data_IF_779767896112
#
_entry.id   IF_779767896112
#
_cell.length_a   1.000
_cell.length_b   1.000
_cell.length_c   1.000
_cell.angle_alpha   90.00
_cell.angle_beta   90.00
_cell.angle_gamma   90.00
#
_symmetry.space_group_name_H-M   'P 1'
#
loop_
_entity.id
_entity.type
_entity.pdbx_description
1 polymer ?
#
# COMPACT_ATOMS: atom_id res chain seq x y z
N UNK A 1 24.02 -16.86 6.68
CA UNK A 1 24.89 -15.81 7.34
C UNK A 1 25.72 -15.06 6.19
N UNK A 2 24.97 -13.86 5.74
CA UNK A 2 25.16 -13.14 4.57
C UNK A 2 26.47 -12.40 5.24
N UNK A 3 27.95 -12.67 4.72
CA UNK A 3 29.10 -11.95 5.30
C UNK A 3 29.39 -11.58 3.99
N UNK A 4 29.94 -10.00 4.65
CA UNK A 4 30.18 -8.76 3.18
C UNK A 4 32.08 -9.06 3.43
N UNK A 5 32.12 -9.40 2.20
CA UNK A 5 33.67 -9.81 1.84
C UNK A 5 34.21 -8.80 0.91
N UNK A 6 35.31 -7.87 1.67
CA UNK A 6 35.79 -6.63 1.36
C UNK A 6 37.45 -7.16 1.65
N UNK A 7 37.85 -7.66 0.84
CA UNK A 7 39.14 -8.37 0.29
C UNK A 7 39.48 -8.32 -1.90
N UNK A 8 41.01 -7.79 -1.95
CA UNK A 8 40.58 -7.53 -3.16
C UNK A 8 40.83 -9.23 -4.32
N UNK A 9 40.82 -10.18 -3.63
CA UNK A 9 40.88 -11.50 -3.95
C UNK A 9 40.42 -12.36 -2.74
N UNK A 10 39.13 -12.97 -3.15
CA UNK A 10 38.73 -13.86 -1.81
C UNK A 10 38.58 -15.42 -2.33
N UNK A 11 39.66 -16.42 -2.26
CA UNK A 11 38.82 -17.74 -2.86
C UNK A 11 37.17 -18.25 -2.24
N UNK A 12 35.59 -18.17 -3.28
CA UNK A 12 35.01 -17.97 -2.47
C UNK A 12 34.33 -19.31 -2.30
N UNK A 13 34.93 -20.32 -3.04
CA UNK A 13 34.56 -21.98 -2.47
C UNK A 13 35.63 -22.65 -3.39
N UNK A 14 36.30 -23.20 -2.78
CA UNK A 14 36.93 -24.59 -3.53
C UNK A 14 36.84 -25.89 -3.50
N UNK A 15 36.64 -26.24 -4.67
CA UNK A 15 36.04 -27.66 -5.06
C UNK A 15 36.92 -29.02 -5.41
N UNK A 16 37.71 -29.87 -4.56
CA UNK A 16 38.42 -30.70 -5.07
C UNK A 16 37.58 -31.68 -5.45
N UNK A 17 37.80 -31.78 -6.85
CA UNK A 17 37.40 -33.29 -7.44
C UNK A 17 38.31 -34.16 -7.69
N UNK A 18 38.65 -35.66 -7.39
CA UNK A 18 39.35 -36.82 -7.75
C UNK A 18 39.25 -37.24 -9.33
N UNK A 19 37.82 -37.30 -9.84
CA UNK A 19 37.63 -37.39 -11.37
C UNK A 19 35.86 -37.63 -11.45
N UNK A 20 35.91 -35.68 -11.99
CA UNK A 20 34.65 -35.92 -12.65
C UNK A 20 34.68 -34.67 -13.22
N UNK A 21 33.76 -35.15 -14.44
CA UNK A 21 33.45 -33.94 -15.66
C UNK A 21 32.16 -33.18 -15.35
N UNK A 22 32.55 -31.85 -15.15
CA UNK A 22 31.70 -30.93 -14.52
C UNK A 22 30.63 -30.39 -15.94
N UNK A 23 29.85 -30.75 -16.40
CA UNK A 23 28.97 -30.95 -17.56
C UNK A 23 28.42 -29.36 -17.59
N UNK A 24 27.97 -28.81 -16.12
CA UNK A 24 27.50 -27.60 -16.65
C UNK A 24 27.74 -26.88 -14.92
N UNK A 25 27.90 -25.70 -14.61
CA UNK A 25 28.36 -24.93 -13.61
C UNK A 25 27.85 -23.74 -13.93
N UNK A 26 27.08 -23.20 -12.70
CA UNK A 26 26.32 -22.07 -12.87
C UNK A 26 26.58 -20.90 -11.53
N UNK A 27 27.36 -19.85 -11.73
CA UNK A 27 27.75 -18.77 -10.87
C UNK A 27 26.54 -17.45 -10.92
N UNK A 28 26.01 -17.40 -9.39
CA UNK A 28 24.85 -16.39 -9.63
C UNK A 28 24.92 -15.55 -8.37
N UNK A 29 25.64 -14.54 -9.37
CA UNK A 29 26.51 -13.42 -8.33
C UNK A 29 24.83 -12.43 -8.24
N UNK A 30 24.73 -11.96 -7.27
CA UNK A 30 23.32 -11.20 -6.38
C UNK A 30 24.28 -9.76 -5.80
N UNK A 31 24.36 -8.63 -6.75
CA UNK A 31 25.12 -7.14 -6.35
C UNK A 31 24.03 -6.84 -5.77
N UNK A 32 23.97 -6.45 -4.15
CA UNK A 32 23.23 -5.14 -3.43
C UNK A 32 24.19 -4.05 -3.39
N UNK A 33 23.28 -3.06 -3.43
CA UNK A 33 23.68 -2.06 -3.20
C UNK A 33 23.18 -1.34 -1.92
N UNK A 34 24.20 -1.00 -1.06
CA UNK A 34 24.20 -0.92 0.36
C UNK A 34 24.36 0.48 0.48
N UNK A 35 23.40 1.23 1.21
CA UNK A 35 22.99 2.61 1.56
C UNK A 35 24.24 2.51 2.61
N UNK A 36 24.86 4.18 2.23
CA UNK A 36 26.43 4.59 3.53
C UNK A 36 25.66 5.11 4.50
N UNK A 37 26.85 5.04 5.04
CA UNK A 37 26.67 5.32 6.66
C UNK A 37 25.91 6.55 6.23
N UNK A 38 24.70 7.18 7.45
CA UNK A 38 23.79 8.49 6.94
C UNK A 38 24.53 9.21 8.13
N UNK A 39 24.57 10.39 7.19
CA UNK A 39 25.68 11.85 7.07
C UNK A 39 25.03 11.90 8.34
N UNK A 40 25.88 12.17 9.39
CA UNK A 40 25.40 13.36 10.67
C UNK A 40 24.49 14.08 10.37
N UNK A 41 23.34 14.66 10.78
CA UNK A 41 22.61 15.98 11.01
C UNK A 41 22.88 17.13 11.92
N UNK A 42 23.82 16.64 13.00
CA UNK A 42 23.89 17.20 13.89
C UNK A 42 25.01 18.72 13.55
N UNK A 43 26.12 18.07 12.70
CA UNK A 43 27.17 18.68 12.28
C UNK A 43 26.94 19.46 11.21
N UNK A 44 27.20 20.77 11.07
CA UNK A 44 27.33 21.85 9.89
C UNK A 44 28.56 21.24 8.87
N UNK A 45 28.73 20.85 7.81
CA UNK A 45 29.39 21.25 6.75
C UNK A 45 29.47 21.58 5.66
N UNK A 46 30.11 21.89 4.73
CA UNK A 46 30.33 22.45 3.33
C UNK A 46 28.89 23.11 2.51
N UNK A 47 28.37 21.65 2.52
CA UNK A 47 27.06 21.90 1.87
C UNK A 47 25.70 21.71 2.25
N UNK A 48 25.43 21.79 3.69
CA UNK A 48 24.65 21.98 5.24
C UNK A 48 24.94 22.66 5.64
N UNK A 49 24.81 24.06 5.85
CA UNK A 49 24.95 25.58 6.15
C UNK A 49 23.69 26.00 6.28
N UNK A 50 22.70 25.50 6.73
CA UNK A 50 21.27 26.00 7.21
C UNK A 50 20.67 25.57 8.66
N UNK A 51 20.66 25.79 9.71
CA UNK A 51 20.17 25.22 10.85
C UNK A 51 18.33 25.16 11.11
N UNK A 52 18.10 24.27 11.22
CA UNK A 52 16.83 23.51 11.80
C UNK A 52 16.52 23.73 13.29
N UNK A 53 16.08 24.42 14.26
CA UNK A 53 15.79 24.51 15.42
C UNK A 53 14.36 24.10 15.40
N UNK A 54 14.44 22.96 16.23
CA UNK A 54 13.34 21.97 16.84
C UNK A 54 13.19 21.97 18.43
N UNK A 55 12.32 22.97 19.62
CA UNK A 55 13.03 22.72 20.89
C UNK A 55 14.74 22.59 20.95
N UNK A 56 14.79 21.76 21.52
CA UNK A 56 16.47 20.90 22.11
C UNK A 56 17.22 20.25 20.82
N UNK A 57 16.78 20.22 19.29
CA UNK A 57 17.55 19.95 18.79
C UNK A 57 17.82 20.62 17.31
N UNK A 58 19.20 20.80 17.46
CA UNK A 58 19.48 21.55 16.01
C UNK A 58 20.33 20.63 14.72
N UNK A 59 19.42 20.61 13.80
CA UNK A 59 20.08 19.80 12.43
C UNK A 59 20.23 20.85 11.34
N UNK A 60 21.67 20.34 10.56
CA UNK A 60 21.72 21.20 9.57
C UNK A 60 21.33 20.61 7.79
N UNK A 61 20.97 21.62 7.52
CA UNK A 61 20.65 21.15 6.18
C UNK A 61 20.92 21.78 4.91
N UNK A 62 20.54 20.88 3.69
CA UNK A 62 20.67 21.88 2.63
C UNK A 62 19.63 22.57 2.21
N UNK A 63 19.21 23.60 1.68
CA UNK A 63 17.69 24.29 1.27
C UNK A 63 17.52 23.76 0.07
N UNK A 64 18.45 23.60 -0.85
CA UNK A 64 18.75 23.61 -2.68
C UNK A 64 18.43 22.32 -2.53
N UNK A 65 18.41 21.17 -2.06
CA UNK A 65 18.43 19.79 -1.95
C UNK A 65 17.09 19.84 -1.48
N UNK A 66 16.43 20.30 -0.72
CA UNK A 66 15.04 20.56 0.13
C UNK A 66 14.15 20.66 -0.84
N UNK A 67 14.28 22.37 -1.57
CA UNK A 67 13.53 22.65 -2.35
C UNK A 67 13.42 21.89 -3.72
N UNK A 68 13.92 21.60 -4.14
CA UNK A 68 13.40 20.48 -5.11
C UNK A 68 12.60 19.41 -4.67
N UNK A 69 12.11 18.98 -3.23
CA UNK A 69 10.74 18.32 -3.01
C UNK A 69 9.60 19.18 -2.99
N UNK A 70 10.11 20.59 -3.16
CA UNK A 70 8.71 21.38 -3.01
C UNK A 70 8.28 21.62 -1.68
N UNK A 71 6.95 21.73 -1.66
CA UNK A 71 6.01 22.24 -0.63
C UNK A 71 6.20 23.48 0.48
N UNK A 72 5.07 23.93 1.03
CA UNK A 72 5.49 25.16 2.03
C UNK A 72 7.02 25.34 2.84
N UNK A 73 6.97 24.24 3.69
CA UNK A 73 8.64 24.13 4.47
C UNK A 73 9.57 24.78 4.23
N UNK A 74 9.80 23.76 2.75
CA UNK A 74 11.21 23.70 2.41
C UNK A 74 11.26 25.15 1.43
N UNK A 75 10.28 25.49 0.82
CA UNK A 75 10.34 27.14 -0.27
C UNK A 75 10.51 28.08 0.78
N UNK A 76 9.84 28.10 2.00
CA UNK A 76 10.23 29.21 3.61
C UNK A 76 11.64 28.83 3.47
N UNK A 77 12.04 27.98 3.64
CA UNK A 77 13.49 27.45 4.34
C UNK A 77 14.44 28.38 3.05
N UNK A 78 14.15 27.98 2.42
CA UNK A 78 15.01 28.22 1.42
C UNK A 78 15.00 29.50 0.88
N UNK A 79 13.71 30.27 0.89
CA UNK A 79 13.54 31.70 0.73
C UNK A 79 14.50 32.30 2.20
N UNK A 80 14.30 32.15 2.88
CA UNK A 80 15.06 32.42 4.30
C UNK A 80 16.24 32.56 4.09
N UNK A 81 17.03 31.36 3.57
CA UNK A 81 18.72 30.96 3.38
C UNK A 81 19.02 31.93 2.47
N UNK A 82 17.89 32.37 1.44
CA UNK A 82 18.44 33.69 0.13
C UNK A 82 17.90 35.04 0.30
N UNK A 83 17.59 35.27 1.70
CA UNK A 83 17.44 36.30 2.63
C UNK A 83 19.18 36.72 3.70
N UNK A 84 19.90 35.48 3.70
CA UNK A 84 20.64 35.89 4.47
C UNK A 84 20.64 35.03 6.33
N UNK A 85 19.03 34.48 6.25
CA UNK A 85 19.61 33.82 7.89
C UNK A 85 20.03 32.52 7.17
N UNK A 86 20.58 32.02 8.52
CA UNK A 86 21.11 31.10 9.03
C UNK A 86 20.35 29.98 9.59
N UNK A 87 19.40 30.31 9.98
CA UNK A 87 18.60 29.34 11.03
C UNK A 87 17.00 29.08 10.88
N UNK A 88 16.35 28.55 10.74
CA UNK A 88 14.91 28.52 11.05
C UNK A 88 14.07 27.45 11.93
N UNK A 89 13.31 28.29 13.01
CA UNK A 89 12.97 27.36 13.90
C UNK A 89 11.54 27.03 13.77
N UNK A 90 11.08 25.83 13.46
CA UNK A 90 10.13 24.87 13.25
C UNK A 90 9.22 24.00 14.62
N UNK A 91 7.94 24.80 14.49
CA UNK A 91 7.28 24.33 15.40
C UNK A 91 5.83 23.83 15.11
N UNK A 92 5.68 23.20 13.96
CA UNK A 92 4.53 22.53 12.72
C UNK A 92 4.71 21.54 13.11
N UNK A 93 5.89 20.72 13.30
CA UNK A 93 6.42 18.93 13.45
C UNK A 93 6.70 18.54 14.99
N UNK A 94 6.58 17.86 15.63
CA UNK A 94 7.05 17.32 17.00
C UNK A 94 8.68 16.80 16.23
N UNK A 95 9.34 16.62 17.02
CA UNK A 95 11.02 16.29 16.65
C UNK A 95 11.24 15.20 16.51
N UNK A 96 10.03 14.12 16.51
CA UNK A 96 10.43 12.58 15.63
C UNK A 96 10.06 12.63 14.19
N UNK A 97 8.86 13.78 14.05
CA UNK A 97 8.46 13.40 12.75
C UNK A 97 9.38 14.12 11.82
N UNK A 98 9.97 15.14 12.52
CA UNK A 98 10.75 16.39 12.33
C UNK A 98 12.62 15.28 11.23
N UNK A 99 12.84 14.61 11.92
CA UNK A 99 14.27 13.85 12.43
C UNK A 99 13.66 12.57 11.28
N UNK A 100 12.48 12.07 11.17
CA UNK A 100 12.12 11.16 10.26
C UNK A 100 12.23 11.47 9.25
N UNK A 101 11.45 12.61 8.67
CA UNK A 101 11.38 13.38 7.24
C UNK A 101 13.64 13.91 6.61
N UNK A 102 14.22 14.75 8.09
CA UNK A 102 14.75 14.78 7.41
C UNK A 102 16.19 13.78 7.45
N UNK A 103 15.98 12.61 7.98
CA UNK A 103 16.72 11.66 7.84
C UNK A 103 16.32 10.91 6.64
N UNK A 104 15.13 10.87 6.60
CA UNK A 104 14.82 10.51 4.84
C UNK A 104 15.17 11.18 3.57
N UNK A 105 15.41 12.66 3.95
CA UNK A 105 15.46 13.24 3.19
C UNK A 105 17.37 14.23 3.00
N UNK A 106 18.02 13.90 3.84
CA UNK A 106 18.62 14.55 3.82
C UNK A 106 20.14 13.87 4.52
N UNK A 107 19.66 12.79 5.18
CA UNK A 107 20.87 11.69 5.85
C UNK A 107 21.95 11.02 4.55
N UNK A 108 20.76 10.77 3.60
CA UNK A 108 21.45 10.18 2.11
C UNK A 108 21.92 11.13 1.49
N UNK A 109 22.83 10.84 0.49
CA UNK A 109 22.60 11.77 -1.26
C UNK A 109 21.59 11.49 -1.65
N UNK A 110 20.48 10.45 -1.78
CA UNK A 110 19.81 10.30 -2.27
C UNK A 110 18.38 10.16 -0.90
N UNK A 111 17.04 10.34 -1.71
CA UNK A 111 15.53 10.13 -0.59
C UNK A 111 15.41 9.17 -0.24
N UNK A 112 15.38 8.74 0.82
CA UNK A 112 15.44 7.29 1.12
C UNK A 112 14.14 6.76 1.89
N UNK A 113 13.36 5.62 1.15
CA UNK A 113 11.94 4.97 1.54
C UNK A 113 11.95 3.78 1.97
N UNK A 114 11.48 3.37 3.09
CA UNK A 114 11.22 1.96 3.57
C UNK A 114 10.03 1.87 3.92
N UNK A 115 9.57 0.43 3.91
CA UNK A 115 8.38 -0.23 4.73
C UNK A 115 8.47 0.34 6.45
N UNK A 116 9.16 0.79 7.11
CA UNK A 116 9.25 1.32 8.20
C UNK A 116 9.25 2.67 8.24
N UNK A 117 9.16 3.63 7.70
CA UNK A 117 9.34 4.86 7.33
C UNK A 117 8.12 5.69 6.95
N UNK A 118 7.36 4.91 5.40
CA UNK A 118 6.54 5.33 4.72
C UNK A 118 5.89 5.82 5.16
N UNK A 119 4.65 5.31 6.11
CA UNK A 119 3.73 5.25 6.69
C UNK A 119 3.85 7.04 7.18
N UNK A 120 4.53 7.18 8.33
CA UNK A 120 4.69 8.58 9.13
C UNK A 120 5.38 10.03 7.67
N UNK A 121 6.18 9.56 7.08
CA UNK A 121 6.52 10.00 5.66
C UNK A 121 5.42 10.60 5.23
N UNK A 122 4.42 9.50 4.83
CA UNK A 122 3.01 10.06 3.95
C UNK A 122 1.82 10.80 4.59
N UNK A 123 1.65 10.92 5.58
CA UNK A 123 1.11 12.01 6.75
C UNK A 123 1.85 13.06 6.98
N UNK A 124 3.12 13.52 6.96
CA UNK A 124 3.93 14.75 6.63
C UNK A 124 4.11 15.21 5.78
N UNK A 125 4.06 14.31 4.47
CA UNK A 125 4.14 14.93 3.42
C UNK A 125 2.58 15.21 3.09
N UNK A 126 1.82 15.07 3.16
CA UNK A 126 0.66 15.08 2.90
C UNK A 126 0.22 16.56 3.79
N UNK A 127 0.55 16.80 4.98
CA UNK A 127 0.44 18.23 6.07
C UNK A 127 1.00 19.40 5.83
N UNK A 128 2.44 19.05 5.31
CA UNK A 128 3.00 19.93 5.18
C UNK A 128 3.16 20.45 3.23
N UNK A 129 2.25 19.28 2.36
CA UNK A 129 1.84 19.46 0.99
C UNK A 129 3.44 19.61 0.23
N UNK A 130 4.35 18.44 0.82
CA UNK A 130 5.43 18.49 0.26
C UNK A 130 4.90 17.10 -1.24
N UNK A 131 4.98 17.97 -2.39
CA UNK A 131 4.41 17.53 -3.34
C UNK A 131 5.73 16.24 -4.32
N UNK A 132 6.59 16.65 -3.88
CA UNK A 132 8.14 15.87 -4.68
C UNK A 132 8.35 14.55 -3.59
N UNK A 133 8.31 14.47 -2.63
CA UNK A 133 7.94 13.65 -1.27
C UNK A 133 7.17 12.48 -1.87
N UNK A 134 5.80 13.27 -1.72
CA UNK A 134 4.34 12.66 -2.57
C UNK A 134 4.66 11.37 -3.86
N UNK A 135 5.32 12.30 -4.46
CA UNK A 135 5.72 11.76 -5.43
C UNK A 135 6.58 10.31 -5.52
N UNK A 136 7.87 10.44 -4.72
CA UNK A 136 8.52 9.37 -4.34
C UNK A 136 7.93 8.27 -3.83
N UNK A 137 7.19 8.66 -2.36
CA UNK A 137 6.68 7.70 -1.95
C UNK A 137 5.38 7.18 -2.89
N UNK A 138 5.09 8.04 -3.46
CA UNK A 138 3.75 6.93 -4.50
C UNK A 138 4.46 6.02 -5.62
N UNK A 139 6.23 6.57 -5.90
CA UNK A 139 6.83 5.38 -6.83
C UNK A 139 7.12 4.68 -6.40
N UNK A 140 7.57 4.71 -4.59
CA UNK A 140 7.85 3.53 -3.96
C UNK A 140 7.04 2.06 -3.94
N UNK A 141 6.12 2.97 -3.58
CA UNK A 141 4.24 2.28 -3.22
C UNK A 141 4.43 1.49 -4.39
N UNK A 142 4.13 2.04 -5.63
CA UNK A 142 4.24 1.10 -7.33
C UNK A 142 5.28 0.05 -7.46
N UNK A 143 6.40 0.42 -6.76
CA UNK A 143 7.33 -1.26 -6.96
C UNK A 143 7.15 -1.95 -5.59
N UNK A 144 6.74 -1.46 -4.31
CA UNK A 144 6.58 -2.37 -3.47
C UNK A 144 5.88 -3.82 -3.35
N UNK A 145 6.31 -4.91 -3.02
CA UNK A 145 5.46 -6.05 -3.50
C UNK A 145 5.00 -6.30 -2.14
N UNK A 146 5.77 -5.44 -1.29
CA UNK A 146 5.17 -5.79 0.80
C UNK A 146 4.19 -5.66 0.76
N UNK A 147 3.65 -4.73 0.11
CA UNK A 147 2.52 -3.77 0.70
C UNK A 147 1.00 -4.10 -0.22
N UNK A 148 -0.24 -4.99 0.55
CA UNK A 148 -1.33 -5.35 -0.56
C UNK A 148 -2.06 -4.76 -1.42
N UNK A 149 -2.11 -5.14 -2.80
CA UNK A 149 -2.78 -4.14 -3.60
C UNK A 149 -4.00 -3.50 -3.20
N UNK A 150 -4.92 -3.89 -2.04
CA UNK A 150 -5.80 -3.35 -1.47
C UNK A 150 -5.49 -2.25 -0.89
N UNK A 151 -4.68 -2.31 -0.15
CA UNK A 151 -3.99 -1.27 1.07
C UNK A 151 -3.61 -0.26 0.27
N UNK A 152 -2.64 -0.50 -1.05
CA UNK A 152 -2.40 0.80 -2.17
C UNK A 152 -3.43 1.30 -2.30
N UNK A 153 -4.78 0.69 -2.73
CA UNK A 153 -5.69 1.63 -3.23
C UNK A 153 -6.40 2.56 -1.86
N UNK A 154 -6.33 2.15 -1.08
CA UNK A 154 -6.53 2.77 0.06
C UNK A 154 -5.88 3.93 0.51
N UNK A 155 -4.29 3.62 0.34
CA UNK A 155 -3.23 4.94 0.75
C UNK A 155 -3.45 5.90 -0.83
N UNK A 156 -3.97 5.03 -2.33
CA UNK A 156 -4.31 6.27 -2.90
C UNK A 156 -5.23 7.44 -3.77
N UNK A 157 -6.29 6.60 -2.09
CA UNK A 157 -7.54 7.30 -2.41
C UNK A 157 -7.42 8.20 -0.70
N UNK A 158 -6.96 8.01 0.29
CA UNK A 158 -6.20 8.79 1.29
C UNK A 158 -5.09 9.90 0.81
N UNK A 159 -4.71 9.48 0.29
CA UNK A 159 -3.42 10.53 -0.37
C UNK A 159 -3.81 11.36 -1.82
N UNK A 160 -4.81 10.82 -2.30
CA UNK A 160 -5.00 11.41 -3.61
C UNK A 160 -3.91 10.93 -4.79
N UNK A 161 -2.88 9.54 -4.83
CA UNK A 161 -2.77 9.28 -5.48
C UNK A 161 -2.51 8.73 -7.14
N UNK A 162 -3.26 9.40 -8.07
CA UNK A 162 -3.82 8.08 -9.08
C UNK A 162 -3.24 7.86 -9.97
N UNK A 163 -1.92 8.17 -9.95
CA UNK A 163 -1.02 7.06 -10.70
C UNK A 163 -0.74 6.27 -9.91
N UNK A 164 -0.26 5.66 -8.69
CA UNK A 164 -0.72 4.09 -7.97
C UNK A 164 -2.28 3.28 -8.35
N UNK A 165 -2.95 4.29 -8.12
CA UNK A 165 -4.61 4.08 -8.21
C UNK A 165 -4.73 3.27 -9.58
N UNK A 166 -4.21 3.71 -10.66
CA UNK A 166 -4.01 3.26 -12.01
C UNK A 166 -3.19 2.37 -12.34
N UNK A 167 -1.96 1.79 -11.86
CA UNK A 167 -1.17 1.22 -11.52
C UNK A 167 -1.50 -0.47 -11.01
N UNK A 168 -2.17 -0.11 -9.68
CA UNK A 168 -2.92 -0.81 -9.23
C UNK A 168 -4.21 -1.50 -9.86
N UNK A 169 -4.71 -0.37 -10.47
CA UNK A 169 -6.27 -1.55 -11.44
C UNK A 169 -5.64 -2.42 -12.50
N UNK A 170 -4.86 -1.40 -13.16
CA UNK A 170 -4.19 -2.60 -14.26
C UNK A 170 -3.61 -3.58 -13.82
N UNK A 171 -2.98 -4.08 -12.87
CA UNK A 171 -2.62 -5.32 -12.43
C UNK A 171 -3.46 -6.56 -12.11
N UNK A 172 -4.62 -6.22 -12.16
CA UNK A 172 -6.07 -6.78 -12.06
C UNK A 172 -6.18 -7.22 -13.44
N UNK A 173 -6.63 -8.51 -13.92
CA UNK A 173 -7.00 -8.71 -15.09
C UNK A 173 -8.17 -7.94 -15.64
N UNK A 174 -9.30 -9.13 -14.12
CA UNK A 174 -10.82 -8.95 -14.50
C UNK A 174 -11.24 -8.03 -13.24
N UNK A 175 -12.88 -7.84 -13.16
CA UNK A 175 -13.71 -7.54 -11.84
C UNK A 175 -13.73 -8.46 -10.92
N UNK A 176 -13.64 -10.05 -11.40
CA UNK A 176 -14.03 -10.79 -10.27
C UNK A 176 -12.38 -11.01 -9.52
N UNK A 177 -11.25 -10.41 -10.12
CA UNK A 177 -10.12 -10.91 -9.58
C UNK A 177 -9.47 -9.69 -8.56
N UNK A 178 -10.33 -8.74 -8.87
CA UNK A 178 -10.56 -7.57 -8.11
C UNK A 178 -11.85 -7.76 -7.12
N UNK A 179 -12.36 -8.39 -6.61
CA UNK A 179 -13.00 -8.63 -5.85
C UNK A 179 -12.74 -9.51 -4.93
N UNK A 180 -11.76 -10.54 -5.19
CA UNK A 180 -11.56 -12.13 -4.84
C UNK A 180 -10.02 -11.48 -4.40
N UNK A 181 -9.62 -10.43 -4.38
CA UNK A 181 -8.44 -10.03 -4.07
C UNK A 181 -9.02 -9.02 -2.75
N UNK A 182 -10.07 -8.53 -2.62
CA UNK A 182 -10.68 -7.28 -1.61
C UNK A 182 -11.26 -8.64 -0.61
N UNK A 183 -12.00 -9.65 -1.05
CA UNK A 183 -12.47 -10.61 0.06
C UNK A 183 -11.46 -11.60 0.94
N UNK A 184 -10.05 -11.81 0.24
CA UNK A 184 -8.89 -12.14 0.49
C UNK A 184 -8.58 -11.11 1.66
N UNK A 185 -8.52 -10.01 1.18
CA UNK A 185 -7.61 -9.11 1.86
C UNK A 185 -8.79 -8.53 3.90
N UNK A 186 -9.94 -8.53 3.22
CA UNK A 186 -10.56 -8.50 4.25
C UNK A 186 -10.93 -9.67 5.48
N UNK A 187 -10.44 -10.70 4.57
CA UNK A 187 -10.80 -11.71 5.67
C UNK A 187 -9.55 -12.17 6.31
N UNK A 188 -8.19 -12.11 5.92
CA UNK A 188 -7.58 -11.72 6.44
C UNK A 188 -7.01 -10.95 7.37
N UNK A 189 -7.65 -9.73 7.39
CA UNK A 189 -7.27 -8.75 8.47
C UNK A 189 -8.50 -8.61 9.54
N UNK A 190 -9.76 -8.80 8.64
CA UNK A 190 -11.07 -9.40 10.09
C UNK A 190 -11.22 -7.74 9.72
N UNK A 191 -11.50 -6.93 8.82
CA UNK A 191 -12.36 -5.90 8.40
C UNK A 191 -13.58 -5.87 7.70
N UNK A 192 -14.15 -4.73 7.90
CA UNK A 192 -15.71 -4.82 7.05
C UNK A 192 -15.82 -4.19 6.25
N UNK A 193 -16.65 -4.44 4.72
CA UNK A 193 -16.49 -3.90 3.75
C UNK A 193 -17.16 -2.47 4.05
N UNK A 194 -17.57 -2.11 4.52
CA UNK A 194 -18.09 -0.75 5.07
C UNK A 194 -16.50 0.21 5.59
N UNK A 195 -15.57 -0.12 6.01
CA UNK A 195 -14.35 0.57 6.53
C UNK A 195 -13.62 0.98 5.15
N UNK A 196 -13.98 0.15 3.94
CA UNK A 196 -13.01 0.73 2.60
C UNK A 196 -14.40 1.07 1.28
N UNK A 197 -14.97 2.14 1.76
CA UNK A 197 -15.76 2.38 0.68
C UNK A 197 -15.44 3.39 -0.64
N UNK A 198 -14.48 3.71 0.29
CA UNK A 198 -13.33 4.68 -1.11
C UNK A 198 -12.60 3.65 -1.75
N UNK A 199 -12.18 2.44 -1.48
CA UNK A 199 -11.38 1.32 -2.46
C UNK A 199 -12.39 0.85 -3.22
N UNK A 200 -13.82 0.78 -2.57
CA UNK A 200 -15.07 0.24 -3.77
C UNK A 200 -15.33 1.41 -4.78
N UNK A 201 -15.26 2.45 -4.86
CA UNK A 201 -15.82 3.27 -5.72
C UNK A 201 -14.72 2.72 -6.61
N UNK A 202 -13.50 3.03 -6.05
CA UNK A 202 -12.01 2.65 -7.26
C UNK A 202 -12.05 1.70 -7.66
N UNK A 203 -12.85 0.57 -7.10
CA UNK A 203 -13.12 -0.57 -8.24
C UNK A 203 -13.88 -0.83 -9.00
N UNK A 204 -14.65 0.50 -8.96
CA UNK A 204 -15.85 0.28 -9.77
C UNK A 204 -16.88 -0.26 -9.31
N UNK A 205 -16.99 -0.52 -8.04
CA UNK A 205 -17.98 -1.29 -7.72
C UNK A 205 -19.04 0.12 -7.21
N UNK A 206 -19.73 0.17 -7.90
CA UNK A 206 -21.35 0.54 -7.66
C UNK A 206 -21.61 -0.02 -7.06
N UNK A 207 -22.02 -0.24 -5.67
CA UNK A 207 -23.93 -0.95 -5.27
C UNK A 207 -24.16 -0.29 -6.60
N UNK A 208 -25.08 -1.13 -7.00
CA UNK A 208 -25.69 -0.53 -8.41
C UNK A 208 -27.20 0.72 -7.50
N UNK A 209 -26.58 2.02 -8.09
CA UNK A 209 -27.35 3.22 -7.98
C UNK A 209 -28.45 2.47 -8.31
N UNK A 210 -29.41 2.48 -7.63
CA UNK A 210 -31.06 2.73 -7.81
C UNK A 210 -31.02 3.50 -8.65
N UNK A 211 -31.40 3.47 -9.78
CA UNK A 211 -31.83 4.31 -10.69
C UNK A 211 -33.39 4.58 -10.04
N UNK A 212 -33.43 6.62 -10.34
CA UNK A 212 -34.87 6.63 -9.62
C UNK A 212 -36.43 5.78 -10.68
N UNK A 213 -35.71 4.73 -10.53
CA UNK A 213 -37.05 4.18 -11.46
C UNK A 213 -38.11 3.91 -10.11
N UNK A 214 -39.16 4.76 -9.39
CA UNK A 214 -39.95 4.76 -9.32
C UNK A 214 -40.00 4.37 -7.58
N UNK A 215 -40.37 4.99 -6.82
CA UNK A 215 -41.00 4.21 -5.58
C UNK A 215 -41.92 2.96 -6.25
N UNK A 216 -41.93 1.84 -6.26
CA UNK A 216 -42.27 0.83 -6.03
C UNK A 216 -42.21 0.24 -4.43
N UNK A 217 -43.38 1.08 -3.91
CA UNK A 217 -44.38 0.66 -3.01
C UNK A 217 -44.36 -1.19 -2.59
N UNK A 218 -43.88 -1.27 -1.69
CA UNK A 218 -44.05 -2.90 -0.82
C UNK A 218 -43.99 -3.92 -1.85
N UNK A 219 -43.41 -4.73 -2.45
CA UNK A 219 -42.99 -6.14 -1.79
C UNK A 219 -44.13 -7.61 -2.74
N UNK A 220 -43.79 -7.70 -4.04
CA UNK A 220 -44.68 -9.07 -4.23
C UNK A 220 -43.67 -9.85 -5.20
N UNK A 221 -42.19 -9.85 -5.04
CA UNK A 221 -41.69 -10.46 -5.92
C UNK A 221 -41.61 -11.64 -5.32
N UNK A 222 -42.28 -12.98 -5.95
CA UNK A 222 -41.79 -14.47 -5.47
C UNK A 222 -41.11 -15.14 -6.36
N UNK A 223 -39.92 -15.70 -5.65
CA UNK A 223 -38.88 -16.65 -5.68
C UNK A 223 -39.18 -17.98 -5.81
N UNK A 224 -39.00 -18.56 -7.01
CA UNK A 224 -38.68 -19.70 -7.09
C UNK A 224 -37.64 -20.52 -7.52
N UNK A 225 -36.88 -21.06 -6.99
CA UNK A 225 -35.64 -21.86 -6.87
C UNK A 225 -35.23 -23.21 -6.85
N UNK A 226 -34.85 -23.65 -8.10
CA UNK A 226 -34.97 -25.36 -8.41
C UNK A 226 -33.24 -25.77 -8.86
N UNK A 227 -33.37 -26.66 -7.75
CA UNK A 227 -31.27 -26.33 -7.66
C UNK A 227 -31.40 -28.27 -7.35
N UNK A 228 -30.47 -28.11 -8.44
CA UNK A 228 -29.78 -29.72 -8.81
C UNK A 228 -29.06 -30.15 -7.83
N UNK A 229 -28.70 -31.57 -7.78
CA UNK A 229 -27.06 -32.09 -6.99
C UNK A 229 -26.38 -31.87 -7.61
N UNK A 230 -25.44 -31.12 -7.36
CA UNK A 230 -23.83 -31.05 -8.25
C UNK A 230 -22.84 -30.15 -7.08
N UNK A 231 -22.13 -29.96 -8.01
CA UNK A 231 -20.43 -29.46 -6.87
C UNK A 231 -20.76 -28.07 -6.66
N UNK A 232 -21.82 -27.13 -6.69
CA UNK A 232 -21.65 -25.96 -6.61
C UNK A 232 -23.55 -25.73 -5.67
N UNK A 233 -24.15 -26.53 -5.06
CA UNK A 233 -25.02 -26.26 -4.82
C UNK A 233 -24.74 -25.85 -2.94
N UNK A 234 -23.93 -25.80 -2.67
CA UNK A 234 -23.51 -24.91 -1.18
C UNK A 234 -23.81 -23.73 -1.21
N UNK A 235 -22.73 -23.35 -2.36
CA UNK A 235 -22.60 -22.43 -2.50
C UNK A 235 -23.68 -21.30 -3.36
N UNK A 236 -24.39 -21.63 -4.29
CA UNK A 236 -25.95 -21.25 -4.26
C UNK A 236 -26.64 -21.38 -3.19
N UNK A 237 -27.02 -22.25 -2.63
CA UNK A 237 -27.89 -21.99 -1.05
C UNK A 237 -27.53 -20.84 -0.45
N UNK A 238 -25.82 -20.34 -0.07
CA UNK A 238 -25.70 -19.04 0.90
C UNK A 238 -26.01 -18.33 -0.54
N UNK A 239 -25.57 -17.98 -1.22
CA UNK A 239 -26.20 -16.64 -2.15
C UNK A 239 -27.44 -16.63 -2.27
N UNK A 240 -28.36 -17.61 -2.20
CA UNK A 240 -30.13 -16.98 -2.15
C UNK A 240 -29.92 -16.65 -0.57
N UNK A 241 -29.71 -17.27 0.32
CA UNK A 241 -29.68 -16.93 1.70
C UNK A 241 -29.05 -15.93 2.62
N UNK A 242 -27.97 -15.41 2.10
CA UNK A 242 -27.21 -14.37 2.42
C UNK A 242 -27.38 -13.16 2.02
N UNK A 243 -27.17 -12.73 0.72
CA UNK A 243 -27.53 -11.72 -0.38
C UNK A 243 -28.64 -11.34 -1.45
N UNK A 244 -29.16 -12.56 -1.07
CA UNK A 244 -31.30 -11.66 -1.67
C UNK A 244 -31.56 -10.58 -0.33
N UNK A 245 -31.99 -9.40 -0.41
CA UNK A 245 -32.25 -8.94 0.09
C UNK A 245 -33.90 -9.42 0.61
N UNK A 246 -34.38 -9.50 1.90
CA UNK A 246 -35.30 -10.27 2.62
C UNK A 246 -36.61 -9.01 2.15
N UNK A 247 -36.31 -7.93 1.73
CA UNK A 247 -37.04 -6.71 1.76
C UNK A 247 -38.08 -6.99 0.11
N UNK A 248 -36.97 -7.66 -0.87
CA UNK A 248 -37.07 -7.32 -2.12
C UNK A 248 -38.18 -8.52 -2.37
N UNK A 249 -37.97 -9.93 -1.89
CA UNK A 249 -38.70 -10.95 -2.12
C UNK A 249 -39.12 -11.68 -0.91
N UNK A 250 -41.02 -11.36 -0.67
CA UNK A 250 -41.57 -11.73 0.26
C UNK A 250 -41.89 -12.77 0.49
N UNK A 251 -41.54 -13.72 -0.71
CA UNK A 251 -42.39 -15.53 -1.20
C UNK A 251 -41.40 -16.17 -1.17
N UNK A 252 -40.81 -17.08 -0.92
CA UNK A 252 -39.66 -17.78 -1.55
C UNK A 252 -39.89 -18.97 -1.45
N UNK A 253 -39.84 -19.87 -2.41
CA UNK A 253 -39.84 -21.30 -2.50
C UNK A 253 -38.39 -22.31 -3.04
N UNK A 254 -37.70 -22.72 -2.62
CA UNK A 254 -36.50 -23.48 -2.63
C UNK A 254 -37.22 -24.69 -2.81
N UNK A 255 -36.86 -25.19 -3.97
CA UNK A 255 -36.70 -27.20 -4.38
C UNK A 255 -35.38 -27.55 -4.38
N UNK A 256 -35.21 -28.25 -3.77
CA UNK A 256 -33.55 -29.02 -4.00
C UNK A 256 -34.21 -30.78 -4.04
N UNK A 257 -32.69 -30.77 -4.96
CA UNK A 257 -32.78 -32.11 -5.25
C UNK A 257 -32.87 -33.65 -3.86
N UNK A 258 -33.61 -34.24 -3.78
CA UNK A 258 -33.39 -35.29 -2.56
C UNK A 258 -32.24 -36.19 -2.66
N UNK A 259 -31.11 -36.27 -3.88
CA UNK A 259 -29.63 -36.60 -3.36
C UNK A 259 -29.04 -35.47 -2.97
N UNK A 260 -29.39 -33.82 -2.69
CA UNK A 260 -28.74 -33.46 -1.93
C UNK A 260 -28.72 -32.94 -0.83
N UNK A 261 -28.46 -33.83 0.33
CA UNK A 261 -28.64 -33.67 1.57
C UNK A 261 -27.54 -33.24 2.61
N UNK A 262 -25.93 -33.08 1.95
CA UNK A 262 -25.13 -32.47 2.50
C UNK A 262 -25.07 -31.26 2.26
N UNK A 263 -25.31 -30.60 1.11
CA UNK A 263 -25.25 -29.01 0.92
C UNK A 263 -26.77 -28.19 1.88
N UNK A 264 -27.62 -29.17 2.22
CA UNK A 264 -28.78 -28.73 3.22
C UNK A 264 -28.00 -28.53 4.94
N UNK A 265 -27.34 -29.49 4.78
CA UNK A 265 -26.68 -29.31 6.34
C UNK A 265 -25.66 -28.43 6.98
N UNK A 266 -24.73 -28.19 5.53
CA UNK A 266 -23.81 -26.93 5.07
C UNK A 266 -24.31 -25.79 5.87
N UNK A 267 -25.39 -25.33 5.22
CA UNK A 267 -25.77 -24.07 4.90
C UNK A 267 -26.91 -23.91 6.03
N UNK A 268 -26.89 -25.10 7.14
CA UNK A 268 -27.88 -24.74 8.27
C UNK A 268 -29.09 -24.64 8.14
N UNK A 269 -29.66 -25.11 6.89
CA UNK A 269 -31.30 -25.12 6.36
C UNK A 269 -32.32 -25.83 7.21
N UNK A 270 -31.51 -26.86 7.90
CA UNK A 270 -32.60 -27.89 8.86
C UNK A 270 -31.77 -28.35 10.03
#
# INVERSE_FOLDING_TARGET
IERDRWKDKEVLQEIETNSCTIDWLEFSLCVREMLGIPGDLSVSNGFRNFAILNSDKTCYVNTNQLNTFGGRLFKEWYERDSQGESNCVVQSLTVNELNQLLTACCAYSTPVVHSRNFDVLLEIADKEKITGLLRLLESFLVESRVVHPIRKLEYSAEYRMTRLATSVLRSFPNRLARLDSLFSYLSENGENITDHLDVLEMLEIQPEKKENNKVVENGNLKLMAIIGSGGHTTEMLKLLISTIDSNLFSDRIYVIADSDKLSCTKVGIF
#
